data_IF_344356122124
#
_entry.id   IF_344356122124
#
_cell.length_a   1.000
_cell.length_b   1.000
_cell.length_c   1.000
_cell.angle_alpha   90.00
_cell.angle_beta   90.00
_cell.angle_gamma   90.00
#
_symmetry.space_group_name_H-M   'P 1'
#
loop_
_entity.id
_entity.type
_entity.pdbx_description
1 polymer ?
#
# COMPACT_ATOMS: atom_id res chain seq x y z
N UNK A 1 -12.52 58.92 18.03
CA UNK A 1 -13.18 57.41 18.09
C UNK A 1 -13.53 56.86 16.84
N UNK A 2 -13.61 57.72 16.02
CA UNK A 2 -13.63 57.24 14.64
C UNK A 2 -12.36 56.35 13.74
N UNK A 3 -10.80 57.26 14.43
CA UNK A 3 -9.54 56.25 13.79
C UNK A 3 -9.28 55.36 15.02
N UNK A 4 -10.10 54.63 16.20
CA UNK A 4 -10.01 53.72 16.96
C UNK A 4 -10.85 52.62 15.93
N UNK A 5 -11.75 52.67 15.83
CA UNK A 5 -12.33 52.32 14.48
C UNK A 5 -11.75 51.59 13.65
N UNK A 6 -11.53 52.34 12.74
CA UNK A 6 -10.76 52.15 11.40
C UNK A 6 -9.46 51.35 11.56
N UNK A 7 -9.13 51.83 12.44
CA UNK A 7 -7.83 50.88 13.09
C UNK A 7 -8.35 49.39 13.51
N UNK A 8 -9.39 49.45 14.54
CA UNK A 8 -10.00 47.87 15.00
C UNK A 8 -10.60 47.10 13.48
N UNK A 9 -11.11 47.83 12.32
CA UNK A 9 -11.46 47.08 11.14
C UNK A 9 -10.17 47.20 10.51
N UNK A 10 -9.24 47.54 10.43
CA UNK A 10 -7.85 47.28 9.60
C UNK A 10 -7.09 46.05 10.09
N UNK A 11 -7.34 46.13 11.39
CA UNK A 11 -6.59 44.63 11.84
C UNK A 11 -7.41 43.78 12.17
N UNK A 12 -8.97 43.82 12.34
CA UNK A 12 -9.93 42.56 11.92
C UNK A 12 -9.42 42.40 10.53
N UNK A 13 -9.83 43.05 9.76
CA UNK A 13 -9.38 42.20 7.90
C UNK A 13 -7.96 41.57 7.97
N UNK A 14 -6.95 41.97 8.99
CA UNK A 14 -5.73 41.45 8.47
C UNK A 14 -5.86 39.88 9.14
N UNK A 15 -6.52 39.59 10.32
CA UNK A 15 -6.93 38.68 10.85
C UNK A 15 -7.64 37.76 10.14
N UNK A 16 -8.41 38.18 9.67
CA UNK A 16 -9.68 36.67 8.60
C UNK A 16 -8.39 36.93 7.24
N UNK A 17 -7.59 37.70 6.42
CA UNK A 17 -6.76 37.10 5.50
C UNK A 17 -5.99 36.37 5.94
N UNK A 18 -4.98 36.47 7.59
CA UNK A 18 -4.43 35.46 8.03
C UNK A 18 -4.96 34.12 7.98
N UNK A 19 -6.10 34.07 8.77
CA UNK A 19 -7.02 32.49 8.42
C UNK A 19 -7.83 32.42 7.29
N UNK A 20 -7.60 32.85 6.09
CA UNK A 20 -7.73 32.35 4.90
C UNK A 20 -6.44 31.72 4.47
N UNK A 21 -5.36 32.93 4.70
CA UNK A 21 -4.03 31.98 3.74
C UNK A 21 -3.70 30.36 4.61
N UNK A 22 -3.59 30.76 6.09
CA UNK A 22 -3.83 29.32 7.36
C UNK A 22 -4.31 28.36 6.44
N UNK A 23 -5.60 28.27 6.18
CA UNK A 23 -6.73 27.22 5.66
C UNK A 23 -6.30 26.83 4.20
N UNK A 24 -5.88 27.53 3.42
CA UNK A 24 -5.34 27.17 2.10
C UNK A 24 -4.03 26.25 2.22
N UNK A 25 -3.54 26.82 2.71
CA UNK A 25 -1.80 26.06 3.38
C UNK A 25 -2.11 24.56 4.15
N UNK A 26 -3.24 24.87 4.78
CA UNK A 26 -3.75 23.28 5.39
C UNK A 26 -4.57 22.51 4.44
N UNK A 27 -5.30 22.94 3.53
CA UNK A 27 -5.28 22.27 2.77
C UNK A 27 -4.52 21.63 1.64
N UNK A 28 -3.83 22.66 1.04
CA UNK A 28 -3.16 21.97 0.12
C UNK A 28 -2.00 21.04 0.65
N UNK A 29 -1.33 20.98 2.15
CA UNK A 29 -1.01 20.21 2.71
C UNK A 29 -1.72 18.87 3.18
N UNK A 30 -3.05 18.84 3.44
CA UNK A 30 -3.50 17.77 3.41
C UNK A 30 -4.22 17.04 1.93
N UNK A 31 -3.85 17.48 1.12
CA UNK A 31 -3.93 16.94 -0.58
C UNK A 31 -2.27 16.80 -0.82
N UNK A 32 -0.67 16.65 -0.70
CA UNK A 32 0.37 16.32 -0.88
C UNK A 32 1.15 15.84 0.20
N UNK A 33 0.63 15.44 1.59
CA UNK A 33 1.62 14.81 2.43
C UNK A 33 3.00 15.32 2.50
N UNK A 34 3.35 17.02 1.71
CA UNK A 34 4.90 17.09 1.70
C UNK A 34 5.60 18.12 2.68
N UNK A 35 4.67 18.05 3.81
CA UNK A 35 5.30 18.98 4.92
C UNK A 35 5.01 18.49 6.37
N UNK A 36 6.75 18.45 6.88
CA UNK A 36 7.55 17.50 7.84
C UNK A 36 7.09 19.07 8.71
N UNK A 37 6.85 19.04 9.44
CA UNK A 37 6.66 20.86 11.00
C UNK A 37 5.35 21.24 10.59
N UNK A 38 4.81 21.23 9.16
CA UNK A 38 3.70 22.08 8.83
C UNK A 38 2.74 22.41 9.55
N UNK A 39 1.71 21.07 10.36
CA UNK A 39 0.56 21.12 10.94
C UNK A 39 1.22 22.44 11.97
N UNK A 40 2.08 21.81 12.98
CA UNK A 40 2.43 22.58 14.48
C UNK A 40 2.49 23.99 14.21
N UNK A 41 2.93 24.61 12.59
CA UNK A 41 3.05 26.00 12.39
C UNK A 41 1.71 26.27 12.33
N UNK A 42 0.60 26.04 11.52
CA UNK A 42 -0.60 26.35 10.70
C UNK A 42 -1.69 26.05 12.41
N UNK A 43 -1.46 25.20 13.15
CA UNK A 43 -1.70 25.09 14.56
C UNK A 43 -1.55 26.66 15.44
N UNK A 44 -0.52 26.63 15.07
CA UNK A 44 0.40 28.24 16.10
C UNK A 44 -0.10 29.12 15.51
N UNK A 45 -0.24 29.33 14.00
CA UNK A 45 -1.04 30.39 13.80
C UNK A 45 -2.70 30.46 13.90
N UNK A 46 -3.15 29.53 13.68
CA UNK A 46 -4.43 29.54 14.23
C UNK A 46 -4.86 30.24 15.75
N UNK A 47 -4.39 29.10 17.00
CA UNK A 47 -4.56 29.79 17.96
C UNK A 47 -3.81 31.16 18.39
N UNK A 48 -3.02 31.80 17.56
CA UNK A 48 -2.45 33.47 18.15
C UNK A 48 -3.20 33.58 17.19
N UNK A 49 -4.23 33.86 16.06
CA UNK A 49 -5.01 34.72 15.57
C UNK A 49 -6.44 34.64 16.58
N UNK A 50 -6.70 33.44 17.19
CA UNK A 50 -7.49 33.38 17.86
C UNK A 50 -7.58 33.96 19.49
N UNK A 51 -6.20 33.77 19.82
CA UNK A 51 -6.21 34.49 21.20
C UNK A 51 -5.97 36.14 20.71
N UNK A 52 -6.00 36.36 19.67
CA UNK A 52 -5.65 37.82 19.24
C UNK A 52 -6.86 38.61 19.02
N UNK A 53 -7.81 37.71 18.78
CA UNK A 53 -9.30 38.11 18.16
C UNK A 53 -10.23 38.12 19.69
N UNK A 54 -9.74 37.32 20.54
CA UNK A 54 -10.58 37.32 21.93
C UNK A 54 -9.83 38.69 22.61
N UNK A 55 -8.78 39.14 22.39
CA UNK A 55 -8.12 40.30 23.36
C UNK A 55 -8.90 41.40 22.48
N UNK A 56 -9.40 41.31 21.59
CA UNK A 56 -10.20 42.34 20.76
C UNK A 56 -11.73 42.48 20.97
N UNK A 57 -11.70 41.30 21.60
CA UNK A 57 -13.55 41.17 22.22
C UNK A 57 -14.21 40.96 20.92
N UNK A 58 -13.63 40.88 19.73
CA UNK A 58 -14.18 40.25 18.22
C UNK A 58 -14.83 38.69 18.10
N UNK A 59 -14.67 38.23 19.15
CA UNK A 59 -15.13 36.28 19.20
C UNK A 59 -15.71 36.53 20.80
N UNK A 60 -16.84 36.19 20.82
CA UNK A 60 -17.90 36.11 22.15
C UNK A 60 -16.95 34.38 22.94
N UNK A 61 -16.75 34.72 24.47
CA UNK A 61 -15.80 33.78 25.27
C UNK A 61 -16.05 32.43 25.08
N UNK A 62 -15.33 31.40 24.51
CA UNK A 62 -16.16 30.36 24.67
C UNK A 62 -17.01 29.38 23.24
N UNK A 63 -16.73 30.50 22.44
CA UNK A 63 -17.32 29.94 20.83
C UNK A 63 -16.59 29.68 20.22
N UNK A 64 -15.15 29.47 20.10
CA UNK A 64 -13.70 29.17 19.25
C UNK A 64 -12.64 28.35 20.64
N UNK A 65 -12.93 27.07 20.44
CA UNK A 65 -11.36 26.82 21.49
C UNK A 65 -10.07 26.84 20.19
N UNK A 66 -9.01 26.52 21.14
CA UNK A 66 -7.84 26.33 20.45
C UNK A 66 -7.34 24.81 19.87
N UNK A 67 -6.73 24.49 19.19
CA UNK A 67 -6.88 23.77 18.30
C UNK A 67 -5.40 22.86 19.44
N UNK A 68 -5.39 21.82 19.67
CA UNK A 68 -4.41 20.71 20.22
C UNK A 68 -3.13 20.43 18.99
N UNK A 69 -2.24 20.25 20.21
CA UNK A 69 -0.94 19.76 19.28
C UNK A 69 -0.84 19.13 18.13
N UNK A 70 -1.94 18.16 18.06
CA UNK A 70 -1.34 16.78 16.97
C UNK A 70 -2.96 16.87 16.35
N UNK A 71 -3.62 18.07 16.57
CA UNK A 71 -4.77 18.46 15.13
C UNK A 71 -3.99 18.40 13.88
N UNK A 72 -4.67 17.83 13.01
CA UNK A 72 -4.46 17.45 11.23
C UNK A 72 -4.55 18.35 10.61
N UNK A 73 -3.93 18.79 9.51
CA UNK A 73 -4.03 19.49 8.60
C UNK A 73 -5.67 20.08 8.13
N UNK A 74 -6.18 18.82 7.89
CA UNK A 74 -8.07 19.12 8.12
C UNK A 74 -8.87 19.47 9.09
N UNK A 75 -8.23 19.41 10.12
CA UNK A 75 -8.58 19.94 11.38
C UNK A 75 -8.58 21.84 11.45
N UNK A 76 -7.38 21.92 10.69
CA UNK A 76 -6.81 23.13 10.91
C UNK A 76 -7.87 23.64 10.16
N UNK A 77 -7.87 23.59 8.82
CA UNK A 77 -8.49 24.15 7.76
C UNK A 77 -10.14 24.24 8.03
N UNK A 78 -10.28 23.43 8.50
CA UNK A 78 -11.96 23.66 8.78
C UNK A 78 -12.24 24.78 10.22
N UNK A 79 -11.22 24.95 11.82
CA UNK A 79 -11.24 25.96 12.16
C UNK A 79 -11.06 27.34 11.62
N UNK A 80 -10.10 27.02 10.85
CA UNK A 80 -10.02 28.60 9.91
C UNK A 80 -10.93 29.27 9.34
N UNK A 81 -11.34 28.64 8.48
CA UNK A 81 -12.54 28.88 7.93
C UNK A 81 -14.17 29.22 8.73
N UNK A 82 -13.92 28.38 9.70
CA UNK A 82 -15.19 28.72 10.89
C UNK A 82 -15.32 29.79 11.32
N UNK A 83 -13.66 30.06 11.72
CA UNK A 83 -13.55 31.80 12.50
C UNK A 83 -13.42 32.79 11.42
N UNK A 84 -13.27 32.42 9.77
CA UNK A 84 -13.02 33.12 9.29
C UNK A 84 -14.61 33.71 8.70
N UNK A 85 -15.47 33.11 8.70
CA UNK A 85 -16.51 33.03 8.43
C UNK A 85 -17.50 33.80 8.99
N UNK A 86 -17.36 33.84 10.58
CA UNK A 86 -18.24 34.48 11.83
C UNK A 86 -16.86 35.77 11.60
N UNK A 87 -15.88 36.29 11.54
CA UNK A 87 -15.15 37.54 11.50
C UNK A 87 -15.73 38.24 10.12
N UNK A 88 -16.32 38.06 9.19
CA UNK A 88 -16.88 38.09 8.11
C UNK A 88 -18.31 39.18 8.17
N UNK A 89 -19.15 38.31 8.82
CA UNK A 89 -20.53 38.80 9.14
C UNK A 89 -19.89 40.60 9.97
N UNK A 90 -18.81 40.54 10.74
CA UNK A 90 -18.50 41.46 12.03
C UNK A 90 -17.91 42.72 10.83
N UNK A 91 -17.42 42.39 9.69
CA UNK A 91 -16.81 43.26 8.64
C UNK A 91 -17.38 43.83 7.64
N UNK A 92 -18.62 43.64 7.36
CA UNK A 92 -20.14 44.17 6.42
C UNK A 92 -19.11 43.59 4.95
N UNK A 93 -18.12 42.94 4.51
CA UNK A 93 -17.47 42.59 3.32
C UNK A 93 -18.71 41.46 2.62
N UNK A 94 -19.81 41.82 2.43
CA UNK A 94 -20.97 40.33 1.79
C UNK A 94 -20.22 40.31 0.58
N UNK A 95 -19.50 41.42 -0.50
CA UNK A 95 -19.42 41.12 -1.54
C UNK A 95 -18.24 40.22 -2.30
N UNK A 96 -17.53 39.93 -1.55
CA UNK A 96 -16.85 38.32 -1.96
C UNK A 96 -16.95 37.11 -0.98
N UNK A 97 -17.42 37.28 0.01
CA UNK A 97 -17.94 35.69 0.71
C UNK A 97 -19.25 35.38 0.14
N UNK A 98 -19.98 35.76 -0.70
CA UNK A 98 -20.97 35.18 -1.53
C UNK A 98 -20.27 34.49 -3.04
N UNK A 99 -19.48 35.11 -3.33
CA UNK A 99 -18.53 34.39 -4.34
C UNK A 99 -17.71 33.41 -4.04
N UNK A 100 -17.21 33.19 -3.14
CA UNK A 100 -16.17 32.08 -2.29
C UNK A 100 -17.13 30.95 -1.74
N UNK A 101 -18.23 31.18 -1.19
CA UNK A 101 -19.48 30.35 -0.17
C UNK A 101 -20.35 29.54 -1.40
N UNK A 102 -20.71 30.42 -2.51
CA UNK A 102 -20.89 29.53 -3.77
C UNK A 102 -19.95 28.93 -4.70
N UNK A 103 -18.59 28.83 -4.81
CA UNK A 103 -17.75 28.10 -5.36
C UNK A 103 -17.60 27.12 -4.31
N UNK A 104 -17.61 27.28 -2.91
CA UNK A 104 -17.47 25.59 -1.92
C UNK A 104 -18.61 25.02 -1.79
N UNK A 105 -19.63 25.65 -1.23
CA UNK A 105 -21.32 24.84 -0.98
C UNK A 105 -21.84 24.49 -2.48
N UNK A 106 -22.18 25.41 -3.38
CA UNK A 106 -22.75 24.74 -4.71
C UNK A 106 -23.80 25.91 -5.10
N UNK A 107 -24.13 26.08 -6.01
CA UNK A 107 -25.09 27.68 -6.45
C UNK A 107 -26.78 27.20 -5.89
N UNK A 108 -26.69 25.53 -5.65
CA UNK A 108 -28.52 25.12 -5.70
C UNK A 108 -28.18 25.17 -4.16
N UNK A 109 -27.24 25.47 -2.44
CA UNK A 109 -27.50 25.18 -1.54
C UNK A 109 -27.73 26.70 -0.95
N UNK A 110 -26.89 27.58 -1.74
CA UNK A 110 -27.40 29.21 -1.56
C UNK A 110 -28.58 29.87 -2.04
N UNK A 111 -29.26 29.21 -3.21
CA UNK A 111 -30.72 29.11 -3.72
C UNK A 111 -31.90 29.09 -2.34
N UNK A 112 -31.72 27.36 -1.39
CA UNK A 112 -32.04 27.02 -0.33
C UNK A 112 -32.17 28.20 0.43
N UNK A 113 -30.94 28.40 0.51
CA UNK A 113 -30.72 29.38 1.79
C UNK A 113 -31.11 30.94 2.00
N UNK A 114 -31.21 31.10 0.93
CA UNK A 114 -31.80 32.66 0.15
C UNK A 114 -33.13 33.13 0.16
N UNK A 115 -34.23 31.57 0.64
CA UNK A 115 -35.56 31.71 0.54
C UNK A 115 -35.93 31.47 2.21
N UNK A 116 -35.06 30.94 3.03
CA UNK A 116 -35.17 30.88 4.44
C UNK A 116 -34.35 32.34 5.56
N UNK A 117 -33.99 33.08 4.31
CA UNK A 117 -33.29 34.26 5.31
C UNK A 117 -33.53 35.41 5.36
N UNK A 118 -35.00 35.60 5.29
CA UNK A 118 -36.00 36.68 5.41
C UNK A 118 -36.24 37.51 6.74
N UNK A 119 -35.80 36.92 7.56
CA UNK A 119 -35.90 37.05 9.40
C UNK A 119 -35.46 36.70 10.47
N UNK A 120 -33.64 35.39 10.34
CA UNK A 120 -32.94 35.23 11.04
C UNK A 120 -31.73 35.48 10.96
N UNK A 121 -30.32 36.11 12.42
CA UNK A 121 -29.32 36.49 11.78
C UNK A 121 -28.47 35.29 11.58
N UNK A 122 -27.86 35.36 10.53
CA UNK A 122 -26.76 34.18 9.67
C UNK A 122 -26.17 33.43 10.50
N UNK A 123 -25.46 33.63 11.85
CA UNK A 123 -24.94 32.69 12.98
C UNK A 123 -25.97 31.74 13.63
N UNK A 124 -27.14 32.42 13.39
CA UNK A 124 -27.91 30.57 13.57
C UNK A 124 -28.25 29.79 13.19
N UNK A 125 -28.07 30.32 11.49
CA UNK A 125 -28.53 29.48 9.97
C UNK A 125 -27.20 28.58 10.35
N UNK A 126 -25.94 29.14 10.27
CA UNK A 126 -25.02 28.35 10.28
C UNK A 126 -24.99 27.34 11.49
N UNK A 127 -24.90 27.96 12.99
CA UNK A 127 -24.91 27.08 13.99
C UNK A 127 -25.67 25.92 13.73
N UNK A 128 -26.95 25.55 12.90
CA UNK A 128 -27.95 24.59 12.85
C UNK A 128 -27.40 23.80 11.76
N UNK A 129 -27.20 24.18 10.50
CA UNK A 129 -26.10 23.95 9.50
C UNK A 129 -24.37 23.20 9.33
N UNK A 130 -24.42 23.59 10.09
CA UNK A 130 -22.67 23.48 10.44
C UNK A 130 -22.41 21.91 11.06
N UNK A 131 -23.20 21.75 12.24
CA UNK A 131 -23.30 20.06 12.70
C UNK A 131 -23.39 19.32 11.88
N UNK A 132 -24.71 19.40 10.91
CA UNK A 132 -25.12 18.41 9.75
C UNK A 132 -24.37 18.13 8.79
N UNK A 133 -23.21 19.59 8.69
CA UNK A 133 -22.47 18.98 6.88
C UNK A 133 -21.16 18.74 7.37
N UNK A 134 -20.52 19.41 8.68
CA UNK A 134 -19.29 18.54 8.85
C UNK A 134 -19.04 17.52 10.05
N UNK A 135 -19.93 16.72 10.18
CA UNK A 135 -20.41 15.70 10.78
C UNK A 135 -19.85 14.52 9.98
N UNK A 136 -19.10 13.71 9.81
CA UNK A 136 -19.31 12.52 9.39
C UNK A 136 -20.78 11.60 9.20
N UNK A 137 -20.96 11.20 8.36
CA UNK A 137 -22.21 10.47 8.39
C UNK A 137 -21.76 9.14 8.71
N UNK A 138 -22.00 8.77 9.90
CA UNK A 138 -21.70 7.74 10.48
C UNK A 138 -23.36 6.67 10.50
N UNK A 139 -23.16 5.72 9.77
CA UNK A 139 -24.30 5.07 10.48
C UNK A 139 -24.04 4.00 11.80
N UNK A 140 -24.79 3.19 12.25
CA UNK A 140 -24.54 2.30 13.46
C UNK A 140 -24.00 1.55 12.98
N UNK A 141 -22.75 1.10 14.10
CA UNK A 141 -22.02 -0.28 13.66
C UNK A 141 -22.77 -1.86 13.54
N UNK A 142 -22.26 -2.49 12.82
CA UNK A 142 -23.55 -3.53 12.99
C UNK A 142 -22.29 -4.65 14.10
N UNK A 143 -22.39 -5.04 15.16
CA UNK A 143 -21.79 -5.52 16.02
C UNK A 143 -22.28 -6.88 16.00
N UNK A 144 -21.83 -7.85 15.77
CA UNK A 144 -22.23 -9.63 16.15
C UNK A 144 -21.21 -10.45 16.99
N UNK A 145 -21.75 -11.46 17.36
CA UNK A 145 -20.64 -12.86 17.76
C UNK A 145 -21.09 -13.65 17.37
N UNK A 146 -20.95 -15.00 17.08
CA UNK A 146 -20.99 -16.11 16.77
C UNK A 146 -20.29 -17.00 16.96
N UNK A 147 -20.87 -18.15 18.24
CA UNK A 147 -20.37 -19.67 18.71
C UNK A 147 -19.91 -20.62 17.37
N UNK A 148 -18.68 -20.76 17.05
CA UNK A 148 -17.68 -21.34 16.49
C UNK A 148 -17.51 -22.57 16.59
N UNK A 149 -17.20 -23.60 15.59
CA UNK A 149 -16.06 -24.93 15.90
C UNK A 149 -14.68 -24.41 15.49
N UNK A 150 -13.82 -24.91 15.84
CA UNK A 150 -12.29 -24.77 14.87
C UNK A 150 -12.27 -25.37 13.52
N UNK A 151 -11.75 -24.94 12.57
CA UNK A 151 -11.46 -25.52 11.34
C UNK A 151 -12.62 -25.13 10.25
N UNK A 152 -13.89 -24.32 11.20
CA UNK A 152 -14.87 -23.63 10.36
C UNK A 152 -14.42 -22.65 8.99
N UNK A 153 -15.02 -21.72 8.35
CA UNK A 153 -14.72 -21.25 7.63
C UNK A 153 -15.26 -19.35 7.40
N UNK A 154 -14.81 -18.53 7.64
CA UNK A 154 -15.34 -17.35 6.99
C UNK A 154 -15.52 -16.57 5.69
N UNK A 155 -16.36 -16.41 5.11
CA UNK A 155 -16.26 -16.05 4.04
C UNK A 155 -16.93 -14.53 3.43
N UNK A 156 -16.20 -13.40 3.04
CA UNK A 156 -16.41 -12.65 3.22
C UNK A 156 -16.44 -11.62 1.41
N UNK A 157 -17.91 -11.30 1.27
CA UNK A 157 -17.61 -11.00 0.03
C UNK A 157 -18.16 -9.48 -0.33
N UNK A 158 -17.71 -8.65 -0.30
CA UNK A 158 -18.22 -6.98 -0.44
C UNK A 158 -17.56 -6.35 -1.57
N UNK A 159 -18.63 -5.08 -1.83
CA UNK A 159 -18.17 -4.34 -3.02
C UNK A 159 -17.52 -3.31 -2.72
N UNK A 160 -17.38 -2.99 -1.40
CA UNK A 160 -16.37 -1.61 -0.60
C UNK A 160 -16.01 -2.44 0.80
N UNK A 161 -14.82 -1.65 1.11
CA UNK A 161 -14.36 -1.50 2.87
C UNK A 161 -13.18 -2.52 2.59
N UNK A 162 -12.29 -2.14 3.74
CA UNK A 162 -11.12 -3.02 4.36
C UNK A 162 -11.95 -4.22 5.08
N UNK A 163 -10.80 -5.30 4.82
CA UNK A 163 -11.14 -6.23 5.62
C UNK A 163 -9.72 -6.61 6.72
N UNK A 164 -9.70 -6.24 8.34
CA UNK A 164 -9.08 -6.72 8.74
C UNK A 164 -8.98 -7.90 9.94
N UNK A 165 -8.74 -8.88 10.11
CA UNK A 165 -9.16 -10.21 10.39
C UNK A 165 -7.74 -10.71 11.18
N UNK A 166 -8.05 -10.86 12.27
CA UNK A 166 -7.09 -11.76 13.38
C UNK A 166 -7.39 -12.80 14.46
N UNK A 167 -6.69 -13.28 15.02
CA UNK A 167 -7.46 -14.76 15.60
C UNK A 167 -7.20 -13.86 17.15
N UNK A 168 -8.72 -14.77 17.34
CA UNK A 168 -8.21 -14.96 18.78
C UNK A 168 -8.28 -16.24 19.20
N UNK A 169 -8.40 -16.61 20.87
CA UNK A 169 -7.59 -17.82 21.49
C UNK A 169 -9.68 -18.22 21.51
N UNK A 170 -10.32 -17.53 21.33
CA UNK A 170 -12.17 -18.16 22.09
C UNK A 170 -12.06 -18.43 20.47
N UNK A 171 -13.22 -19.74 21.06
CA UNK A 171 -14.43 -20.46 19.81
C UNK A 171 -15.46 -19.46 19.26
N UNK A 172 -15.33 -18.10 18.93
CA UNK A 172 -16.16 -17.27 18.31
C UNK A 172 -15.34 -16.81 16.80
N UNK A 173 -16.66 -16.61 16.51
CA UNK A 173 -16.19 -15.43 15.19
C UNK A 173 -17.07 -13.86 15.63
N UNK A 174 -16.14 -13.08 16.01
CA UNK A 174 -16.64 -11.50 16.53
C UNK A 174 -16.58 -10.96 15.27
N UNK A 175 -17.64 -10.30 14.82
CA UNK A 175 -17.76 -9.26 13.73
C UNK A 175 -17.97 -8.11 13.79
N UNK A 176 -17.51 -6.72 13.74
CA UNK A 176 -17.60 -5.23 13.77
C UNK A 176 -17.57 -4.56 12.11
N UNK A 177 -18.57 -4.21 12.06
CA UNK A 177 -18.62 -3.78 10.59
C UNK A 177 -18.99 -2.37 10.52
N UNK A 178 -18.16 -1.18 10.27
CA UNK A 178 -18.31 0.45 10.47
C UNK A 178 -18.41 0.63 9.25
N UNK A 179 -19.47 1.93 9.12
CA UNK A 179 -20.14 2.22 8.00
C UNK A 179 -19.97 4.08 8.10
N UNK A 180 -18.89 4.62 7.30
CA UNK A 180 -18.90 6.36 7.00
C UNK A 180 -18.92 6.46 5.54
N UNK A 181 -19.18 7.71 5.67
CA UNK A 181 -19.49 8.60 4.45
C UNK A 181 -17.82 9.48 4.79
N UNK A 182 -16.99 10.19 4.41
CA UNK A 182 -15.75 10.86 4.15
C UNK A 182 -16.65 12.16 4.66
N UNK A 183 -16.17 13.19 5.30
CA UNK A 183 -16.50 13.82 5.61
C UNK A 183 -16.64 15.38 3.99
N UNK A 184 -15.53 15.14 3.18
CA UNK A 184 -15.81 15.70 1.81
C UNK A 184 -17.31 15.25 0.89
N UNK A 185 -18.17 14.43 1.21
CA UNK A 185 -19.04 14.10 0.52
C UNK A 185 -20.20 14.00 0.95
N UNK A 186 -20.58 14.82 0.08
CA UNK A 186 -22.21 15.41 0.38
C UNK A 186 -22.86 14.29 0.93
N UNK A 187 -24.53 15.03 1.09
CA UNK A 187 -25.52 14.21 1.22
C UNK A 187 -25.98 12.85 0.54
N UNK A 188 -25.67 12.94 -0.81
CA UNK A 188 -25.42 11.55 -1.46
C UNK A 188 -24.44 10.68 -1.42
N UNK A 189 -23.36 10.55 -0.50
CA UNK A 189 -22.75 9.45 -0.03
C UNK A 189 -23.81 9.11 1.11
N UNK A 190 -23.73 9.58 2.07
CA UNK A 190 -24.89 8.78 2.83
C UNK A 190 -26.13 7.93 2.30
N UNK A 191 -27.06 8.94 1.59
CA UNK A 191 -27.59 7.94 1.17
C UNK A 191 -27.17 6.89 0.42
N UNK A 192 -26.10 6.85 -0.89
CA UNK A 192 -25.41 5.90 -1.14
C UNK A 192 -25.16 4.45 -0.23
N UNK A 193 -24.29 4.82 0.90
CA UNK A 193 -23.66 4.64 1.94
C UNK A 193 -25.10 3.69 2.31
N UNK A 194 -26.20 4.21 2.52
CA UNK A 194 -27.54 3.16 3.30
C UNK A 194 -27.95 2.33 2.21
N UNK A 195 -27.40 2.16 0.98
CA UNK A 195 -28.00 1.16 0.17
C UNK A 195 -26.78 0.15 -0.32
N UNK A 196 -25.79 0.23 0.96
CA UNK A 196 -25.07 -0.97 1.06
C UNK A 196 -25.64 -1.80 2.01
N UNK A 197 -26.24 -3.10 1.20
CA UNK A 197 -26.87 -4.03 2.24
C UNK A 197 -26.30 -5.13 2.44
N UNK A 198 -26.08 -5.51 3.87
CA UNK A 198 -24.96 -6.42 4.53
C UNK A 198 -25.96 -7.48 5.23
N UNK A 199 -25.68 -8.52 4.63
CA UNK A 199 -26.42 -9.97 5.10
C UNK A 199 -25.21 -10.81 5.83
N UNK A 200 -25.44 -11.05 6.94
CA UNK A 200 -24.77 -12.03 7.88
C UNK A 200 -25.66 -13.30 7.89
N UNK A 201 -24.81 -14.47 7.54
CA UNK A 201 -25.88 -15.87 7.81
C UNK A 201 -24.29 -16.59 8.91
N UNK A 202 -24.85 -17.00 9.59
CA UNK A 202 -23.95 -18.39 10.14
C UNK A 202 -24.72 -19.98 10.12
N UNK A 203 -24.34 -20.43 9.91
CA UNK A 203 -24.32 -21.81 9.42
C UNK A 203 -23.14 -23.76 10.09
N UNK A 204 -23.56 -23.83 11.37
CA UNK A 204 -22.50 -24.95 12.11
C UNK A 204 -21.28 -23.78 12.34
N UNK A 205 -19.93 -24.48 11.95
CA UNK A 205 -19.06 -23.48 11.85
C UNK A 205 -18.21 -22.35 11.08
N UNK A 206 -19.47 -22.05 10.09
CA UNK A 206 -19.39 -21.56 9.04
C UNK A 206 -19.81 -19.95 9.05
N UNK A 207 -18.94 -18.96 9.02
CA UNK A 207 -19.88 -17.48 8.77
C UNK A 207 -19.73 -17.07 7.99
N UNK A 208 -20.62 -16.26 6.90
CA UNK A 208 -20.45 -15.86 5.13
C UNK A 208 -21.53 -14.24 5.58
N UNK A 209 -20.19 -13.23 5.15
CA UNK A 209 -21.15 -12.02 4.78
C UNK A 209 -20.59 -11.46 3.78
N UNK A 210 -21.88 -11.17 3.10
CA UNK A 210 -22.13 -10.15 1.86
C UNK A 210 -22.54 -9.23 2.35
N UNK A 211 -21.84 -7.80 1.26
CA UNK A 211 -21.88 -6.58 1.56
C UNK A 211 -21.90 -6.05 0.27
N UNK A 212 -23.41 -5.78 -0.18
CA UNK A 212 -23.70 -5.15 -1.75
C UNK A 212 -24.19 -4.10 -1.88
N UNK A 213 -24.13 -3.35 -2.84
CA UNK A 213 -24.68 -2.43 -3.59
C UNK A 213 -25.66 -2.72 -4.13
N UNK A 214 -27.08 -2.56 -3.48
CA UNK A 214 -28.34 -2.20 -4.53
C UNK A 214 -28.69 -1.18 -5.16
N UNK A 215 -27.79 -0.19 -4.88
CA UNK A 215 -28.75 1.18 -5.81
C UNK A 215 -28.18 1.43 -7.36
N UNK A 216 -28.01 2.44 -8.15
CA UNK A 216 -27.89 2.83 -9.08
C UNK A 216 -26.20 2.79 -9.62
N UNK A 217 -25.90 1.45 -10.36
CA UNK A 217 -24.36 1.29 -10.46
C UNK A 217 -23.67 2.65 -10.75
N UNK A 218 -23.73 4.20 -12.07
CA UNK A 218 -23.27 4.51 -12.11
C UNK A 218 -22.87 5.61 -11.18
N UNK A 219 -23.89 5.61 -10.23
CA UNK A 219 -24.02 6.73 -8.71
C UNK A 219 -22.34 5.50 -8.00
N UNK A 220 -22.67 4.87 -7.76
CA UNK A 220 -21.37 3.69 -7.36
C UNK A 220 -20.63 3.88 -7.56
N UNK A 221 -19.95 3.64 -9.07
CA UNK A 221 -18.79 3.91 -9.69
C UNK A 221 -17.97 5.59 -9.19
N UNK A 222 -19.13 6.20 -9.10
CA UNK A 222 -18.60 7.50 -9.03
C UNK A 222 -18.47 8.03 -7.46
N UNK A 223 -18.79 7.39 -6.54
CA UNK A 223 -18.76 7.51 -5.05
C UNK A 223 -18.51 6.39 -4.30
N UNK A 224 -17.97 5.37 -4.74
CA UNK A 224 -17.11 4.52 -4.17
C UNK A 224 -15.92 4.84 -2.78
N UNK A 225 -15.39 5.65 -3.45
CA UNK A 225 -14.08 6.18 -2.90
C UNK A 225 -14.52 7.31 -1.76
N UNK A 226 -16.12 7.95 -1.99
CA UNK A 226 -16.48 8.50 -0.81
C UNK A 226 -16.89 8.12 0.96
N UNK A 227 -16.67 6.51 0.23
CA UNK A 227 -17.24 6.01 1.73
C UNK A 227 -15.77 5.35 2.74
N UNK A 228 -16.01 5.02 3.41
CA UNK A 228 -14.89 4.74 4.60
C UNK A 228 -15.67 3.58 5.64
N UNK A 229 -15.88 2.05 4.86
CA UNK A 229 -16.35 0.92 5.56
C UNK A 229 -15.29 0.29 5.71
N UNK A 230 -15.04 0.02 6.98
CA UNK A 230 -14.31 -1.32 7.79
C UNK A 230 -14.58 -2.27 8.34
N UNK A 231 -14.24 -3.83 7.75
CA UNK A 231 -14.59 -4.81 8.59
C UNK A 231 -13.66 -5.18 9.66
N UNK A 232 -13.67 -4.97 10.75
CA UNK A 232 -12.62 -5.42 11.54
C UNK A 232 -13.50 -6.91 12.40
N UNK A 233 -12.62 -8.55 12.12
CA UNK A 233 -12.91 -9.26 12.49
C UNK A 233 -12.28 -9.95 13.03
N UNK A 234 -12.83 -10.58 14.31
CA UNK A 234 -11.90 -11.45 14.87
C UNK A 234 -12.45 -13.15 14.93
N UNK A 235 -11.48 -14.05 14.19
CA UNK A 235 -12.01 -15.45 13.87
C UNK A 235 -11.05 -16.20 15.36
N UNK A 236 -11.24 -17.90 15.54
CA UNK A 236 -10.37 -19.33 15.98
C UNK A 236 -9.57 -18.58 15.15
N UNK A 237 -8.12 -19.16 15.61
CA UNK A 237 -6.58 -19.62 14.77
C UNK A 237 -6.91 -20.28 14.32
N UNK A 238 -7.46 -21.50 13.80
CA UNK A 238 -7.85 -22.52 13.54
C UNK A 238 -9.08 -22.27 12.85
N UNK A 239 -9.31 -21.50 11.74
CA UNK A 239 -10.01 -21.04 10.43
C UNK A 239 -9.64 -20.81 9.08
N UNK A 240 -10.51 -20.62 8.21
CA UNK A 240 -9.94 -21.34 6.82
C UNK A 240 -10.73 -19.88 6.20
N UNK A 241 -10.30 -18.57 5.53
CA UNK A 241 -10.64 -17.45 4.98
C UNK A 241 -10.69 -17.25 3.54
N UNK A 242 -12.07 -16.83 3.08
CA UNK A 242 -12.33 -16.42 1.56
C UNK A 242 -12.63 -15.08 2.14
N UNK A 243 -12.08 -14.37 1.49
CA UNK A 243 -11.79 -13.09 1.57
C UNK A 243 -11.62 -12.26 0.26
N UNK A 244 -12.64 -11.40 -0.52
CA UNK A 244 -13.35 -10.68 -1.28
C UNK A 244 -13.41 -8.89 -1.29
N UNK A 245 -12.99 -7.96 -1.50
CA UNK A 245 -13.22 -6.86 -1.43
C UNK A 245 -13.08 -6.72 -2.99
N UNK A 246 -13.69 -5.17 -3.29
CA UNK A 246 -13.91 -4.74 -4.72
C UNK A 246 -12.47 -3.73 -4.48
N UNK A 247 -12.65 -3.10 -3.92
CA UNK A 247 -11.76 -1.75 -3.66
C UNK A 247 -10.89 -1.19 -2.14
N UNK A 248 -10.87 -2.08 -1.56
CA UNK A 248 -9.97 -1.63 -0.03
C UNK A 248 -8.79 -2.49 0.11
N UNK A 249 -7.99 -2.49 1.07
CA UNK A 249 -7.09 -3.28 1.65
C UNK A 249 -7.46 -4.70 2.41
N UNK A 250 -6.62 -5.71 2.10
CA UNK A 250 -7.43 -7.32 3.37
C UNK A 250 -5.89 -6.73 3.99
N UNK A 251 -6.34 -7.33 5.30
CA UNK A 251 -5.08 -7.26 6.37
C UNK A 251 -5.27 -8.80 6.98
N UNK A 252 -4.59 -9.60 7.22
CA UNK A 252 -4.98 -11.23 7.82
C UNK A 252 -3.79 -11.15 8.47
N UNK A 253 -3.63 -11.65 9.67
CA UNK A 253 -2.66 -12.02 10.88
C UNK A 253 -3.61 -12.94 11.67
N UNK A 254 -2.06 -13.62 11.73
CA UNK A 254 -1.96 -15.05 12.99
C UNK A 254 -2.87 -16.40 12.66
N UNK A 255 -3.04 -16.59 11.45
CA UNK A 255 -4.23 -17.49 11.30
C UNK A 255 -3.65 -19.30 10.86
N UNK A 256 -4.29 -20.42 10.89
CA UNK A 256 -3.97 -21.66 10.75
C UNK A 256 -5.14 -22.28 9.64
N UNK A 257 -4.93 -22.18 9.07
CA UNK A 257 -5.86 -22.68 7.57
C UNK A 257 -5.41 -21.70 6.46
N UNK A 258 -6.53 -22.39 5.05
CA UNK A 258 -6.10 -21.71 3.96
C UNK A 258 -7.13 -20.30 3.65
N UNK A 259 -6.04 -19.85 3.30
CA UNK A 259 -6.49 -18.17 3.28
C UNK A 259 -6.28 -17.94 1.82
N UNK A 260 -7.63 -17.57 1.13
CA UNK A 260 -7.65 -17.10 0.17
C UNK A 260 -8.43 -15.53 0.10
N UNK A 261 -7.52 -14.55 -0.57
CA UNK A 261 -7.78 -13.01 -0.53
C UNK A 261 -7.73 -12.59 -2.01
N UNK A 262 -8.75 -11.73 -2.63
CA UNK A 262 -8.95 -11.37 -3.57
C UNK A 262 -9.66 -9.96 -3.25
N UNK A 263 -8.88 -8.71 -3.87
CA UNK A 263 -9.07 -7.49 -4.01
C UNK A 263 -8.90 -6.90 -5.40
N UNK A 264 -9.17 -6.04 -6.02
CA UNK A 264 -9.42 -5.12 -7.10
C UNK A 264 -8.14 -3.95 -7.21
N UNK A 265 -8.35 -3.18 -5.98
CA UNK A 265 -7.73 -1.92 -6.12
C UNK A 265 -6.86 -1.51 -5.00
N UNK A 266 -6.62 -2.69 -4.50
CA UNK A 266 -5.64 -2.07 -2.91
C UNK A 266 -4.79 -3.35 -3.16
N UNK A 267 -3.92 -3.27 -1.57
CA UNK A 267 -2.68 -3.90 -1.07
C UNK A 267 -3.56 -5.08 -0.34
N UNK A 268 -2.51 -6.46 -0.26
CA UNK A 268 -2.58 -7.87 0.85
C UNK A 268 -2.08 -7.36 1.86
N UNK A 269 -1.98 -7.70 2.64
CA UNK A 269 -1.07 -7.50 3.70
C UNK A 269 -1.32 -9.13 5.15
N UNK A 270 -0.45 -10.34 4.54
CA UNK A 270 -0.59 -11.36 5.25
C UNK A 270 0.41 -11.46 6.24
N UNK A 271 0.63 -11.82 7.83
CA UNK A 271 1.03 -12.15 8.14
C UNK A 271 1.08 -13.66 9.53
N UNK A 272 2.38 -14.40 9.61
CA UNK A 272 1.76 -15.42 10.68
C UNK A 272 0.91 -16.18 9.78
N UNK A 273 0.69 -17.07 8.81
CA UNK A 273 0.19 -17.76 8.28
C UNK A 273 0.35 -19.82 8.37
N UNK A 274 -0.11 -20.35 8.73
CA UNK A 274 0.01 -21.55 8.81
C UNK A 274 -0.83 -22.14 7.89
N UNK A 275 -0.58 -22.46 6.40
CA UNK A 275 -1.76 -22.67 5.83
C UNK A 275 -1.57 -22.58 4.10
N UNK A 276 -1.92 -23.09 3.47
CA UNK A 276 -2.28 -22.62 1.71
C UNK A 276 -2.38 -21.30 1.38
N UNK A 277 -1.92 -20.17 0.88
CA UNK A 277 -1.82 -19.04 0.79
C UNK A 277 -2.22 -18.75 -1.19
N UNK A 278 -3.28 -18.04 -1.41
CA UNK A 278 -3.50 -17.60 -2.12
C UNK A 278 -4.31 -16.23 -2.30
N UNK A 279 -3.29 -15.00 -3.12
CA UNK A 279 -3.56 -13.53 -2.38
C UNK A 279 -3.71 -13.08 -4.03
N UNK A 280 -5.07 -12.42 -4.83
CA UNK A 280 -4.54 -11.80 -5.52
C UNK A 280 -5.23 -10.34 -5.34
N UNK A 281 -4.83 -9.70 -6.32
CA UNK A 281 -4.88 -7.95 -6.34
C UNK A 281 -4.81 -7.71 -8.18
N UNK A 282 -5.62 -6.43 -8.76
CA UNK A 282 -5.17 -6.39 -9.79
C UNK A 282 -4.80 -4.71 -9.72
N UNK A 283 -4.46 -4.11 -8.77
CA UNK A 283 -4.08 -2.77 -8.50
C UNK A 283 -3.47 -2.65 -7.00
N UNK A 284 -2.53 -2.97 -6.78
CA UNK A 284 -1.88 -2.87 -4.99
C UNK A 284 -0.86 -3.47 -4.93
N UNK A 285 0.20 -3.76 -3.69
CA UNK A 285 0.92 -4.44 -3.69
C UNK A 285 0.34 -5.56 -2.57
N UNK A 286 1.52 -7.24 -2.86
CA UNK A 286 1.04 -8.08 -1.82
C UNK A 286 2.49 -8.11 -0.55
N UNK A 287 1.83 -8.07 0.57
CA UNK A 287 3.06 -8.02 1.26
C UNK A 287 2.87 -9.29 2.44
N UNK A 288 3.75 -10.05 2.03
CA UNK A 288 3.72 -11.61 3.09
C UNK A 288 4.90 -11.56 3.99
N UNK A 289 4.61 -12.06 5.10
CA UNK A 289 5.81 -12.13 6.13
C UNK A 289 5.38 -13.70 7.05
N UNK A 290 5.83 -14.65 6.94
CA UNK A 290 6.06 -15.40 8.19
C UNK A 290 4.98 -16.50 7.95
N UNK A 291 5.15 -17.50 7.41
CA UNK A 291 4.46 -18.43 6.53
C UNK A 291 4.69 -19.51 6.72
N UNK A 292 4.20 -20.74 6.60
CA UNK A 292 3.97 -22.33 6.48
C UNK A 292 3.38 -22.73 5.69
N UNK A 293 3.52 -23.28 4.22
CA UNK A 293 2.35 -23.75 3.56
C UNK A 293 3.03 -22.94 1.99
N UNK A 294 1.99 -23.63 0.93
CA UNK A 294 2.20 -23.33 -0.46
C UNK A 294 1.82 -22.12 -0.51
N UNK A 295 2.29 -21.06 -1.74
CA UNK A 295 1.77 -19.57 -1.86
C UNK A 295 1.74 -19.47 -3.08
N UNK A 296 0.39 -18.56 -3.43
CA UNK A 296 0.68 -18.16 -4.72
C UNK A 296 0.06 -16.60 -4.95
N UNK A 297 0.64 -15.49 -4.78
CA UNK A 297 0.94 -14.38 -5.01
C UNK A 297 0.68 -13.63 -6.35
N UNK A 298 -0.35 -12.85 -6.82
CA UNK A 298 -0.41 -12.65 -8.41
C UNK A 298 -1.14 -11.06 -7.95
N UNK A 299 -0.62 -9.91 -8.78
CA UNK A 299 -0.81 -8.50 -9.07
C UNK A 299 -0.53 -8.39 -10.23
N UNK A 300 -1.67 -7.43 -10.97
CA UNK A 300 -1.18 -6.72 -12.64
C UNK A 300 -0.34 -5.45 -12.39
N UNK A 301 -0.25 -4.44 -11.08
CA UNK A 301 0.58 -3.68 -11.03
C UNK A 301 0.43 -3.38 -9.26
N UNK A 302 1.46 -3.65 -8.56
CA UNK A 302 2.11 -3.63 -7.76
C UNK A 302 3.39 -4.39 -7.60
N UNK A 303 3.85 -4.37 -6.04
CA UNK A 303 5.57 -5.21 -5.82
C UNK A 303 4.61 -6.26 -5.15
N UNK A 304 5.64 -7.48 -5.17
CA UNK A 304 5.53 -8.34 -4.48
C UNK A 304 6.43 -8.82 -3.40
N UNK A 305 6.01 -8.73 -2.11
CA UNK A 305 7.23 -8.83 -0.92
C UNK A 305 6.53 -10.18 -0.31
N UNK A 306 7.98 -10.96 0.01
CA UNK A 306 7.40 -12.18 0.93
C UNK A 306 8.94 -12.49 1.82
N UNK A 307 8.55 -12.65 3.09
CA UNK A 307 9.79 -13.02 3.76
C UNK A 307 9.54 -13.90 4.87
N UNK A 308 10.66 -15.05 5.30
CA UNK A 308 10.27 -15.62 6.51
C UNK A 308 9.47 -16.77 6.42
N UNK A 309 9.44 -17.67 5.44
CA UNK A 309 9.06 -18.62 4.88
C UNK A 309 9.23 -19.84 4.80
N UNK A 310 8.10 -21.06 4.84
CA UNK A 310 8.17 -22.30 4.52
C UNK A 310 7.75 -22.73 4.02
N UNK A 311 7.86 -23.22 2.50
CA UNK A 311 6.83 -24.01 1.65
C UNK A 311 7.06 -23.36 -0.03
N UNK A 312 6.02 -23.68 -0.75
CA UNK A 312 6.65 -23.69 -2.74
C UNK A 312 6.05 -22.10 -2.59
N UNK A 313 6.97 -21.26 -3.36
CA UNK A 313 6.42 -19.63 -3.71
C UNK A 313 5.85 -19.77 -5.28
N UNK A 314 4.92 -19.29 -5.71
CA UNK A 314 4.52 -18.80 -6.97
C UNK A 314 4.10 -16.95 -6.65
N UNK A 315 5.06 -15.92 -7.48
CA UNK A 315 5.01 -14.63 -7.16
C UNK A 315 5.00 -14.27 -8.73
N UNK A 316 3.73 -13.58 -8.80
CA UNK A 316 3.53 -12.85 -10.09
C UNK A 316 2.94 -11.97 -10.34
N UNK A 317 3.78 -11.01 -11.18
CA UNK A 317 3.20 -9.35 -11.39
C UNK A 317 3.22 -8.85 -12.62
N UNK A 318 3.25 -7.70 -13.04
CA UNK A 318 3.01 -7.47 -14.29
C UNK A 318 4.07 -5.67 -14.57
N UNK A 319 3.71 -5.10 -13.82
CA UNK A 319 4.03 -4.08 -13.56
C UNK A 319 5.27 -3.89 -12.30
N UNK A 320 5.41 -4.32 -11.17
CA UNK A 320 6.13 -3.93 -10.16
C UNK A 320 7.18 -4.78 -10.20
N UNK A 321 8.08 -4.71 -9.37
CA UNK A 321 9.10 -5.86 -8.69
C UNK A 321 8.32 -7.31 -7.86
N UNK A 322 9.53 -8.33 -7.70
CA UNK A 322 8.98 -9.72 -6.82
C UNK A 322 10.54 -9.39 -6.25
N UNK A 323 10.20 -9.44 -5.10
CA UNK A 323 11.29 -9.80 -3.97
C UNK A 323 11.00 -10.91 -2.90
N UNK A 324 11.82 -11.57 -3.03
CA UNK A 324 11.11 -13.31 -1.75
C UNK A 324 12.87 -13.25 -0.97
N UNK A 325 12.92 -13.42 0.27
CA UNK A 325 13.60 -13.78 1.38
C UNK A 325 13.95 -14.41 2.56
N UNK A 326 14.60 -14.91 2.83
CA UNK A 326 14.46 -16.21 3.58
C UNK A 326 13.33 -17.28 3.44
N UNK A 327 13.44 -17.65 2.58
CA UNK A 327 12.41 -18.82 2.21
C UNK A 327 12.84 -20.29 2.12
N UNK A 328 12.59 -21.52 2.93
CA UNK A 328 12.65 -22.77 2.54
C UNK A 328 11.78 -22.90 1.25
N UNK A 329 11.96 -23.28 0.43
CA UNK A 329 11.09 -24.37 -0.44
C UNK A 329 11.55 -23.54 -1.96
N UNK A 330 11.05 -23.79 -3.10
CA UNK A 330 11.17 -23.47 -4.54
C UNK A 330 10.54 -22.40 -4.57
N UNK A 331 11.01 -21.29 -5.32
CA UNK A 331 10.50 -19.46 -5.31
C UNK A 331 10.12 -19.72 -7.06
N UNK A 332 9.13 -19.25 -7.55
CA UNK A 332 8.58 -19.05 -8.87
C UNK A 332 8.35 -17.87 -8.80
N UNK A 333 9.31 -17.01 -9.18
CA UNK A 333 9.18 -15.53 -9.53
C UNK A 333 9.26 -14.87 -10.78
N UNK A 334 7.92 -14.08 -11.24
CA UNK A 334 7.57 -13.72 -12.51
C UNK A 334 7.39 -12.19 -12.62
N UNK A 335 7.79 -11.41 -13.60
CA UNK A 335 7.12 -9.91 -13.31
C UNK A 335 7.13 -9.61 -14.74
N UNK A 336 6.96 -8.37 -15.65
CA UNK A 336 7.13 -8.17 -16.88
C UNK A 336 8.03 -6.88 -17.23
N UNK A 337 8.02 -5.97 -16.28
CA UNK A 337 8.36 -4.80 -16.27
C UNK A 337 9.85 -4.46 -14.73
N UNK A 338 9.56 -5.27 -14.05
CA UNK A 338 10.30 -5.03 -12.77
C UNK A 338 11.99 -6.19 -12.25
N UNK A 339 11.75 -5.69 -11.50
CA UNK A 339 13.16 -6.59 -11.07
C UNK A 339 12.37 -7.69 -10.18
N UNK A 340 13.57 -8.81 -10.11
CA UNK A 340 13.77 -10.07 -9.65
C UNK A 340 14.57 -9.96 -8.69
N UNK A 341 14.12 -9.95 -6.95
CA UNK A 341 14.95 -10.28 -6.00
C UNK A 341 14.85 -11.38 -5.04
N UNK A 342 15.76 -12.29 -5.31
CA UNK A 342 16.11 -13.84 -4.16
C UNK A 342 16.64 -13.56 -3.54
N UNK A 343 16.80 -13.62 -2.25
CA UNK A 343 17.94 -13.79 -1.01
C UNK A 343 18.01 -15.24 0.19
N UNK A 344 18.72 -15.40 0.54
CA UNK A 344 19.02 -15.69 1.76
C UNK A 344 17.82 -17.45 1.61
N UNK A 345 17.32 -17.70 0.05
CA UNK A 345 16.58 -18.95 0.37
C UNK A 345 17.32 -20.09 -0.28
N UNK A 346 16.68 -21.08 0.52
CA UNK A 346 17.02 -22.33 0.22
C UNK A 346 15.82 -23.40 -0.78
N UNK A 347 15.96 -23.50 -2.01
CA UNK A 347 15.39 -24.54 -2.99
C UNK A 347 15.93 -24.16 -3.99
N UNK A 348 15.21 -24.44 -4.81
CA UNK A 348 15.09 -24.02 -6.44
C UNK A 348 14.59 -22.51 -6.53
N UNK A 349 15.10 -21.76 -7.59
CA UNK A 349 15.05 -20.41 -7.89
C UNK A 349 14.55 -20.60 -9.79
N UNK A 350 13.22 -20.50 -10.24
CA UNK A 350 12.70 -20.09 -11.41
C UNK A 350 12.36 -18.33 -11.52
N UNK A 351 13.31 -17.92 -12.49
CA UNK A 351 12.84 -16.28 -11.94
C UNK A 351 13.23 -15.39 -13.64
N UNK A 352 12.33 -14.85 -13.47
CA UNK A 352 11.73 -14.22 -14.95
C UNK A 352 11.26 -13.05 -15.56
N UNK A 353 12.16 -12.00 -16.01
CA UNK A 353 11.34 -10.72 -16.32
C UNK A 353 11.57 -10.85 -17.76
N UNK A 354 10.98 -9.31 -18.07
CA UNK A 354 11.56 -9.18 -19.96
C UNK A 354 12.03 -7.72 -19.51
N UNK A 355 12.19 -6.93 -18.50
CA UNK A 355 12.48 -5.41 -18.85
C UNK A 355 13.86 -5.06 -17.69
N UNK A 356 13.50 -6.05 -16.55
CA UNK A 356 14.19 -5.47 -15.37
C UNK A 356 15.26 -6.69 -15.24
N UNK A 357 16.12 -6.30 -14.19
CA UNK A 357 17.31 -7.06 -13.90
C UNK A 357 16.91 -8.42 -12.72
N UNK A 358 17.66 -9.00 -12.57
CA UNK A 358 17.52 -10.52 -11.38
C UNK A 358 18.61 -10.36 -10.85
N UNK A 359 17.92 -10.38 -9.55
CA UNK A 359 19.67 -10.63 -8.05
C UNK A 359 19.23 -11.93 -7.61
N UNK A 360 20.30 -13.05 -7.44
CA UNK A 360 19.64 -14.13 -6.58
C UNK A 360 20.61 -14.90 -5.78
N UNK A 361 20.33 -14.64 -4.64
CA UNK A 361 21.52 -15.37 -3.39
C UNK A 361 20.64 -16.34 -2.42
N UNK A 362 21.43 -17.87 -3.15
CA UNK A 362 20.40 -19.16 -2.98
C UNK A 362 21.65 -20.13 -3.03
N UNK A 363 21.25 -20.88 -2.54
CA UNK A 363 21.78 -22.09 -1.98
C UNK A 363 21.08 -23.79 -2.77
N UNK A 364 20.10 -22.99 -3.80
CA UNK A 364 19.73 -24.39 -4.73
C UNK A 364 19.88 -24.47 -5.81
N UNK A 365 19.45 -25.00 -7.26
CA UNK A 365 19.73 -24.63 -8.54
C UNK A 365 18.78 -23.75 -8.79
N UNK A 366 19.35 -22.88 -9.99
CA UNK A 366 18.65 -21.39 -10.71
C UNK A 366 18.46 -21.55 -12.09
N UNK A 367 17.27 -20.71 -12.23
CA UNK A 367 16.70 -20.63 -13.54
C UNK A 367 16.59 -19.67 -13.43
N UNK A 368 17.36 -18.37 -14.44
CA UNK A 368 16.98 -16.97 -14.33
C UNK A 368 17.06 -16.57 -15.81
N UNK A 369 15.83 -15.63 -16.46
CA UNK A 369 15.62 -15.36 -17.40
C UNK A 369 15.16 -13.83 -17.56
N UNK A 370 16.13 -12.81 -18.37
CA UNK A 370 15.78 -11.63 -18.79
C UNK A 370 16.01 -11.23 -20.05
N UNK A 371 14.66 -10.25 -20.62
CA UNK A 371 14.99 -9.91 -21.69
C UNK A 371 16.08 -8.69 -21.99
N UNK A 372 15.79 -7.61 -21.48
CA UNK A 372 16.62 -6.09 -20.98
C UNK A 372 17.42 -6.06 -20.11
N UNK A 373 17.55 -6.71 -19.13
CA UNK A 373 18.30 -6.73 -17.73
C UNK A 373 19.48 -7.41 -17.57
N UNK A 374 20.52 -7.18 -16.43
CA UNK A 374 21.34 -8.02 -16.05
C UNK A 374 20.41 -9.18 -15.04
N UNK A 375 21.82 -10.23 -14.92
CA UNK A 375 21.63 -11.44 -14.15
C UNK A 375 23.06 -11.10 -13.10
N UNK A 376 22.59 -11.34 -11.51
CA UNK A 376 23.60 -11.61 -10.43
C UNK A 376 23.13 -12.80 -9.83
N UNK A 377 24.00 -13.11 -9.77
CA UNK A 377 24.34 -14.74 -9.12
C UNK A 377 25.13 -14.91 -8.32
N UNK A 378 24.88 -14.95 -7.36
CA UNK A 378 25.44 -15.68 -6.02
C UNK A 378 25.18 -16.60 -4.78
N UNK A 379 26.11 -17.80 -4.95
CA UNK A 379 25.64 -19.20 -4.57
C UNK A 379 26.40 -19.25 -3.68
N UNK A 380 25.76 -19.27 -2.20
CA UNK A 380 26.23 -19.09 -1.00
C UNK A 380 27.11 -20.20 0.26
N UNK A 381 26.18 -21.58 0.02
CA UNK A 381 26.89 -22.65 0.36
C UNK A 381 27.05 -23.79 -0.62
N UNK A 382 28.72 -24.47 -1.12
CA UNK A 382 28.66 -25.39 -1.34
C UNK A 382 27.74 -26.23 -1.08
N UNK A 383 26.92 -26.98 -1.77
CA UNK A 383 25.85 -27.85 -1.40
C UNK A 383 26.35 -28.88 -2.33
N UNK A 384 27.45 -29.88 -2.16
CA UNK A 384 27.47 -31.15 -2.17
C UNK A 384 26.76 -31.83 -2.84
N UNK A 385 25.55 -31.63 -3.05
CA UNK A 385 24.61 -32.11 -3.98
C UNK A 385 24.65 -32.01 -5.89
N UNK A 386 24.85 -33.53 -6.16
CA UNK A 386 25.60 -33.82 -7.66
C UNK A 386 24.38 -33.16 -8.86
N UNK A 387 23.47 -32.28 -8.08
CA UNK A 387 22.54 -31.55 -8.93
C UNK A 387 21.90 -29.91 -8.91
N UNK A 388 23.39 -29.56 -9.16
CA UNK A 388 23.35 -27.91 -9.07
C UNK A 388 23.16 -27.67 -10.37
N UNK A 389 22.44 -26.78 -10.96
CA UNK A 389 21.81 -26.31 -12.10
C UNK A 389 21.92 -24.54 -12.49
N UNK A 390 22.56 -24.38 -12.80
CA UNK A 390 22.46 -22.92 -13.41
C UNK A 390 22.12 -22.45 -14.84
N UNK A 391 20.85 -21.99 -15.31
CA UNK A 391 20.62 -21.84 -16.35
C UNK A 391 20.30 -20.01 -16.81
N UNK A 392 21.59 -19.32 -17.30
CA UNK A 392 20.86 -18.09 -16.47
C UNK A 392 21.03 -17.71 -18.25
N UNK A 393 20.34 -16.68 -18.38
CA UNK A 393 19.91 -16.25 -19.97
C UNK A 393 19.69 -15.26 -20.03
N UNK A 394 20.01 -13.86 -20.55
CA UNK A 394 19.84 -12.46 -20.95
C UNK A 394 19.98 -12.09 -22.15
N UNK A 395 19.00 -11.31 -23.07
CA UNK A 395 19.18 -10.76 -23.93
C UNK A 395 20.10 -9.21 -24.16
N UNK A 396 19.58 -8.74 -23.27
CA UNK A 396 20.42 -6.94 -23.20
C UNK A 396 21.41 -6.71 -22.14
N UNK A 397 21.38 -7.64 -21.48
CA UNK A 397 22.60 -7.26 -20.39
C UNK A 397 23.79 -8.21 -20.16
N UNK A 398 24.57 -8.01 -18.81
CA UNK A 398 25.23 -9.08 -18.57
C UNK A 398 25.00 -10.12 -17.11
N UNK A 399 25.68 -11.11 -17.63
CA UNK A 399 25.47 -12.38 -16.26
C UNK A 399 27.01 -12.30 -15.46
N UNK A 400 26.41 -12.05 -13.88
CA UNK A 400 27.82 -11.81 -13.34
C UNK A 400 27.10 -13.14 -12.04
N UNK A 401 28.13 -14.10 -12.04
CA UNK A 401 28.03 -15.69 -11.00
C UNK A 401 29.18 -14.96 -10.18
N UNK A 402 28.99 -15.42 -8.49
CA UNK A 402 29.84 -15.14 -8.02
C UNK A 402 29.93 -16.51 -6.92
N UNK A 403 30.91 -17.41 -7.01
CA UNK A 403 31.05 -18.42 -6.42
C UNK A 403 32.16 -18.71 -5.63
N UNK A 404 31.94 -20.04 -4.95
CA UNK A 404 32.78 -20.05 -3.78
C UNK A 404 34.15 -20.67 -4.42
N UNK A 405 35.38 -20.85 -3.63
CA UNK A 405 36.71 -20.89 -4.54
C UNK A 405 36.69 -22.75 -5.08
N UNK A 406 36.19 -23.31 -3.88
CA UNK A 406 36.64 -24.73 -3.88
C UNK A 406 35.42 -25.38 -4.73
N UNK A 407 34.37 -24.82 -5.75
CA UNK A 407 33.37 -25.05 -6.37
C UNK A 407 33.80 -26.20 -7.57
N UNK A 408 33.26 -27.77 -7.50
CA UNK A 408 33.37 -28.02 -8.78
C UNK A 408 32.43 -27.87 -9.95
N UNK A 409 32.73 -27.72 -10.84
CA UNK A 409 31.87 -27.08 -12.14
C UNK A 409 32.49 -27.33 -13.37
N UNK A 410 30.77 -28.02 -14.34
CA UNK A 410 31.19 -27.89 -15.50
C UNK A 410 30.59 -26.43 -16.23
N UNK A 411 31.47 -25.66 -16.93
CA UNK A 411 30.71 -24.14 -17.39
C UNK A 411 30.71 -24.57 -19.08
N UNK A 412 29.61 -24.18 -19.41
CA UNK A 412 29.06 -23.53 -20.74
C UNK A 412 29.14 -22.61 -20.73
N UNK A 413 29.50 -21.28 -20.86
CA UNK A 413 29.43 -20.16 -21.02
C UNK A 413 29.20 -19.25 -22.76
N UNK A 414 28.66 -18.25 -23.17
CA UNK A 414 28.35 -18.02 -24.42
C UNK A 414 27.69 -16.99 -24.54
N UNK A 415 28.51 -15.63 -25.36
CA UNK A 415 28.31 -14.73 -25.44
C UNK A 415 28.17 -14.01 -26.87
N UNK A 416 27.00 -13.11 -27.11
CA UNK A 416 27.17 -12.40 -28.22
C UNK A 416 27.34 -10.97 -28.56
N UNK A 417 28.15 -10.55 -28.86
CA UNK A 417 28.62 -8.83 -28.42
C UNK A 417 29.77 -8.96 -27.25
N UNK A 418 29.89 -9.70 -26.44
CA UNK A 418 30.80 -9.70 -25.40
C UNK A 418 31.63 -10.50 -25.26
N UNK A 419 32.29 -10.60 -24.09
CA UNK A 419 33.37 -11.26 -23.66
C UNK A 419 32.91 -12.54 -22.13
N UNK A 420 33.35 -13.48 -22.00
CA UNK A 420 33.72 -14.75 -20.96
C UNK A 420 35.10 -14.18 -20.47
N UNK A 421 34.38 -13.84 -19.03
CA UNK A 421 36.05 -13.63 -18.06
C UNK A 421 35.40 -14.34 -16.82
N UNK A 422 36.60 -15.15 -16.31
CA UNK A 422 37.05 -15.85 -14.89
C UNK A 422 38.12 -15.45 -14.19
N UNK A 423 37.49 -15.88 -12.98
CA UNK A 423 38.54 -15.72 -11.91
C UNK A 423 38.86 -17.28 -11.03
N UNK A 424 38.10 -18.04 -11.87
CA UNK A 424 38.93 -19.46 -11.80
C UNK A 424 39.85 -19.95 -12.75
N UNK A 425 40.83 -20.78 -12.45
CA UNK A 425 41.28 -22.05 -13.52
C UNK A 425 40.30 -22.68 -13.87
N UNK A 426 40.02 -22.89 -15.29
CA UNK A 426 39.51 -23.67 -15.87
C UNK A 426 40.13 -24.56 -16.95
N UNK A 427 39.74 -25.90 -16.83
CA UNK A 427 40.41 -27.16 -17.35
C UNK A 427 39.63 -26.78 -18.95
N UNK A 428 40.30 -26.52 -20.07
CA UNK A 428 39.57 -26.49 -21.27
C UNK A 428 40.06 -27.72 -22.40
N UNK A 429 39.17 -28.47 -22.71
CA UNK A 429 39.36 -29.52 -23.98
C UNK A 429 39.12 -28.95 -25.13
N UNK A 430 39.99 -28.77 -26.06
CA UNK A 430 39.84 -28.15 -27.01
C UNK A 430 40.47 -28.29 -28.26
N UNK A 431 40.04 -28.30 -29.52
CA UNK A 431 40.52 -28.94 -30.74
C UNK A 431 40.73 -27.50 -31.43
N UNK A 432 41.61 -26.52 -31.62
CA UNK A 432 41.75 -25.36 -32.24
C UNK A 432 41.66 -24.23 -31.51
N UNK A 433 41.61 -23.00 -31.93
CA UNK A 433 41.28 -21.57 -31.37
C UNK A 433 40.14 -21.57 -30.21
N UNK A 434 40.25 -20.34 -28.97
CA UNK A 434 39.88 -20.36 -27.53
C UNK A 434 39.18 -18.98 -28.06
N UNK A 435 38.04 -18.83 -28.51
CA UNK A 435 37.05 -17.64 -28.74
C UNK A 435 37.03 -16.96 -27.56
N UNK A 436 37.14 -15.37 -27.62
CA UNK A 436 36.97 -14.56 -26.07
C UNK A 436 34.89 -14.84 -26.02
N UNK A 437 34.43 -15.20 -26.44
CA UNK A 437 32.91 -14.82 -26.49
C UNK A 437 32.37 -16.58 -26.03
N UNK A 438 33.30 -17.42 -25.68
CA UNK A 438 32.98 -19.12 -25.55
C UNK A 438 33.84 -19.22 -24.59
N UNK A 439 33.05 -19.36 -24.06
CA UNK A 439 33.85 -20.77 -22.64
C UNK A 439 33.26 -22.19 -22.14
N UNK A 440 34.19 -23.31 -22.57
CA UNK A 440 33.59 -24.78 -22.30
C UNK A 440 34.49 -24.92 -21.63
N UNK A 441 35.02 -25.38 -20.33
CA UNK A 441 35.25 -26.19 -19.34
C UNK A 441 34.87 -26.49 -18.33
N UNK A 442 35.92 -27.15 -17.13
CA UNK A 442 35.68 -27.80 -16.13
C UNK A 442 36.95 -26.97 -15.23
N UNK A 443 35.98 -26.39 -14.02
CA UNK A 443 36.58 -26.07 -12.87
C UNK A 443 36.72 -26.95 -11.39
N UNK A 444 37.64 -27.59 -10.71
CA UNK A 444 38.39 -28.05 -9.88
C UNK A 444 37.67 -29.86 -10.51
N UNK A 445 37.84 -29.67 -11.69
CA UNK A 445 37.76 -31.36 -12.21
C UNK A 445 36.35 -31.32 -12.58
N UNK A 446 35.50 -30.74 -12.65
CA UNK A 446 33.83 -30.61 -13.37
C UNK A 446 33.11 -31.21 -12.05
N UNK A 447 31.80 -30.67 -12.25
CA UNK A 447 30.81 -31.23 -11.56
C UNK A 447 29.55 -30.48 -12.32
N UNK A 448 28.40 -30.37 -11.61
CA UNK A 448 26.82 -29.60 -12.00
C UNK A 448 27.43 -28.70 -13.00
N UNK A 449 26.54 -28.80 -14.32
CA UNK A 449 26.48 -27.62 -15.35
C UNK A 449 26.01 -26.00 -14.79
N UNK A 450 27.00 -25.07 -15.07
CA UNK A 450 26.60 -23.97 -15.08
C UNK A 450 26.49 -23.21 -16.46
N UNK A 451 25.46 -23.36 -17.43
CA UNK A 451 24.85 -22.48 -18.40
C UNK A 451 24.66 -21.23 -18.31
N UNK A 452 25.32 -19.95 -19.09
CA UNK A 452 25.15 -19.18 -19.04
C UNK A 452 25.06 -18.48 -20.47
N UNK A 453 24.49 -17.74 -20.80
CA UNK A 453 24.03 -17.52 -22.28
C UNK A 453 23.99 -15.70 -22.05
N UNK A 454 24.42 -14.60 -22.89
CA UNK A 454 24.50 -13.67 -22.62
C UNK A 454 24.39 -12.69 -24.34
N UNK A 455 23.46 -11.92 -24.43
CA UNK A 455 23.48 -11.21 -25.98
C UNK A 455 23.84 -9.54 -25.26
N UNK A 456 25.09 -9.26 -26.51
CA UNK A 456 24.92 -8.08 -25.77
C UNK A 456 25.32 -7.19 -24.52
N UNK A 457 25.70 -8.47 -23.67
CA UNK A 457 26.93 -8.09 -22.28
C UNK A 457 27.68 -9.37 -22.14
N UNK A 458 28.28 -8.89 -20.97
CA UNK A 458 29.59 -10.26 -20.52
C UNK A 458 29.22 -11.31 -19.60
N UNK A 459 29.98 -12.34 -19.30
CA UNK A 459 29.57 -13.05 -18.63
C UNK A 459 30.85 -13.01 -18.01
N UNK A 460 30.75 -12.98 -16.42
CA UNK A 460 31.92 -12.85 -15.59
C UNK A 460 31.44 -13.78 -14.03
N UNK A 461 32.73 -14.79 -14.02
CA UNK A 461 32.05 -15.68 -13.02
C UNK A 461 33.63 -14.93 -12.38
N UNK A 462 33.53 -14.85 -10.91
CA UNK A 462 34.05 -13.90 -9.84
C UNK A 462 33.63 -15.61 -8.97
N UNK A 463 35.18 -14.75 -7.78
CA UNK A 463 35.21 -15.77 -6.76
C UNK A 463 35.18 -14.92 -5.34
N UNK A 464 34.36 -15.42 -4.38
CA UNK A 464 33.63 -14.52 -3.63
C UNK A 464 35.19 -13.98 -2.21
N UNK A 465 35.99 -15.01 -2.62
CA UNK A 465 37.05 -14.80 -1.49
C UNK A 465 37.71 -13.40 -1.84
N UNK A 466 37.47 -13.31 -3.19
CA UNK A 466 38.52 -12.08 -3.75
C UNK A 466 38.18 -10.85 -3.59
N UNK A 467 36.55 -10.81 -3.49
CA UNK A 467 35.54 -9.60 -2.61
C UNK A 467 35.83 -9.39 -1.30
N UNK A 468 36.84 -9.73 -0.43
CA UNK A 468 36.83 -9.41 1.10
C UNK A 468 37.90 -8.39 1.09
N UNK A 469 37.72 -7.05 1.70
CA UNK A 469 38.39 -5.88 1.69
C UNK A 469 40.12 -6.89 2.81
N UNK A 470 41.32 -6.65 2.27
CA UNK A 470 42.28 -7.28 3.13
C UNK A 470 41.48 -6.58 4.49
N UNK A 471 41.81 -6.80 5.72
CA UNK A 471 41.84 -6.60 7.10
C UNK A 471 43.13 -5.94 7.10
N UNK A 472 43.14 -4.88 7.36
CA UNK A 472 44.87 -3.78 7.39
C UNK A 472 44.56 -3.41 9.25
#
# INVERSE_FOLDING_TARGET
MEQHRQERQQELKGLFHMLEHTAKIAEDAALTDTFTDGETRCITQFNNVLTRLNSLDAVPEGLFDTLDPDASFSQVAIACHQLAAYLNEELDTTADFKGWFTTFFGKRFMENLTEELTDKPIGDLIRKAVPDFLTETTLEDIVETFPVTAGGRLTIDTDCGGIDIQSTEDDTVSVRIQRAAQIKANRRAAEILKNLDVQIAHEAADVKIEAKFTGDARRWQKRQNDLDVQFDILVPRHYNLDLKTACDDIAVANITGDVNAETFKAGLRLQDIIGRIDAITSIGNIDLKAFNGDVMLQTKAGNITLADGNGDVKAKTSGGNVQAVQVIGAVNGQTTAGNVTVRGCKGGAELKTAGGSIEVENDGPVLAKTSGGSIRCQLQETTTSQNMLLDLETMGGSINVSLLPDIDATVEAKVLGGSVTTEFPVSVETTGTVKPDQLQGTINGGGPLLKLRAVGGNVILRNIEADKPEEV
#
